data_IF_773127772575
#
_entry.id   IF_773127772575
#
_cell.length_a   1.000
_cell.length_b   1.000
_cell.length_c   1.000
_cell.angle_alpha   90.00
_cell.angle_beta   90.00
_cell.angle_gamma   90.00
#
_symmetry.space_group_name_H-M   'P 1'
#
loop_
_entity.id
_entity.type
_entity.pdbx_description
1 polymer ?
#
# COMPACT_ATOMS: atom_id res chain seq x y z
N UNK A 1 -17.36 -12.77 7.53
CA UNK A 1 -17.20 -12.44 6.37
C UNK A 1 -18.24 -11.88 5.60
N UNK A 2 -19.48 -11.38 5.90
CA UNK A 2 -20.75 -10.48 5.08
C UNK A 2 -20.29 -8.82 5.60
N UNK A 3 -19.42 -8.34 7.19
CA UNK A 3 -19.05 -7.11 7.58
C UNK A 3 -17.67 -6.25 6.13
N UNK A 4 -17.11 -7.60 6.00
CA UNK A 4 -15.86 -7.13 5.44
C UNK A 4 -16.28 -6.56 3.74
N UNK A 5 -17.02 -8.03 3.32
CA UNK A 5 -17.51 -7.68 1.92
C UNK A 5 -18.25 -6.64 1.53
N UNK A 6 -19.70 -6.13 2.95
CA UNK A 6 -19.93 -4.82 2.80
C UNK A 6 -18.74 -3.39 2.83
N UNK A 7 -17.78 -3.35 3.72
CA UNK A 7 -17.07 -2.31 3.70
C UNK A 7 -16.37 -2.41 2.41
N UNK A 8 -15.56 -3.57 2.13
CA UNK A 8 -15.36 -3.24 0.60
C UNK A 8 -15.79 -2.58 -0.15
N UNK A 9 -17.64 -2.98 -0.81
CA UNK A 9 -17.85 -2.72 -1.60
C UNK A 9 -18.30 -1.10 -1.61
N UNK A 10 -18.48 -0.55 -0.20
CA UNK A 10 -18.45 1.14 0.10
C UNK A 10 -17.20 1.67 0.19
N UNK A 11 -16.52 1.32 0.20
CA UNK A 11 -14.90 1.53 0.02
C UNK A 11 -14.83 2.10 -1.07
N UNK A 12 -14.20 3.79 -0.92
CA UNK A 12 -13.89 4.62 -2.16
C UNK A 12 -12.62 4.21 -2.68
N UNK A 13 -12.67 3.33 -4.25
CA UNK A 13 -11.73 3.16 -5.03
C UNK A 13 -11.28 4.16 -5.89
N UNK A 14 -9.87 4.57 -5.77
CA UNK A 14 -9.41 5.34 -6.64
C UNK A 14 -9.73 5.31 -7.84
N UNK A 15 -8.80 4.20 -8.50
CA UNK A 15 -9.44 3.85 -9.79
C UNK A 15 -10.55 4.14 -10.61
N UNK A 16 -11.75 4.13 -10.02
CA UNK A 16 -12.77 4.31 -10.37
C UNK A 16 -13.54 5.56 -9.85
N UNK A 17 -12.73 6.21 -8.90
CA UNK A 17 -13.03 7.52 -8.58
C UNK A 17 -14.74 7.41 -7.25
N UNK A 18 -14.90 5.90 -7.19
CA UNK A 18 -16.03 5.80 -6.72
C UNK A 18 -16.37 5.00 -5.66
N UNK A 19 -17.33 4.12 -5.37
CA UNK A 19 -17.26 2.85 -4.53
C UNK A 19 -17.88 2.26 -5.46
N UNK A 20 -17.93 0.67 -5.72
CA UNK A 20 -17.83 0.07 -6.32
C UNK A 20 -19.35 -0.51 -6.22
N UNK A 21 -20.31 -0.28 -4.94
CA UNK A 21 -21.73 -0.35 -4.63
C UNK A 21 -22.37 0.99 -5.15
N UNK A 22 -21.88 2.25 -5.48
CA UNK A 22 -21.99 3.49 -6.12
C UNK A 22 -22.14 3.28 -7.66
N UNK A 23 -21.38 2.58 -8.34
CA UNK A 23 -20.82 1.91 -9.40
C UNK A 23 -22.01 1.57 -10.03
N UNK A 24 -22.60 0.12 -9.68
CA UNK A 24 -23.38 -0.66 -9.46
C UNK A 24 -25.18 -0.41 -9.23
N UNK A 25 -25.46 0.99 -8.60
CA UNK A 25 -26.60 1.43 -8.12
C UNK A 25 -26.72 2.68 -8.46
N UNK A 26 -25.68 3.09 -9.00
CA UNK A 26 -26.01 5.07 -9.68
C UNK A 26 -26.13 5.41 -7.62
N UNK A 27 -26.07 4.87 -7.08
CA UNK A 27 -26.20 5.79 -5.25
C UNK A 27 -24.83 5.29 -4.70
N UNK A 28 -25.34 6.15 -3.52
CA UNK A 28 -24.25 5.92 -2.31
C UNK A 28 -24.91 4.95 -1.13
N UNK A 29 -24.62 3.98 -0.39
CA UNK A 29 -25.17 2.81 0.10
C UNK A 29 -25.42 3.53 1.76
N UNK A 30 -26.54 3.87 2.09
CA UNK A 30 -27.10 4.03 3.44
C UNK A 30 -26.42 3.85 4.40
N UNK A 31 -25.53 3.85 5.31
CA UNK A 31 -24.92 3.51 6.60
C UNK A 31 -25.58 4.57 7.73
N UNK A 32 -25.86 3.39 8.84
CA UNK A 32 -26.29 4.09 9.94
C UNK A 32 -25.60 5.36 10.68
N UNK A 33 -24.63 5.87 10.00
CA UNK A 33 -23.97 6.95 10.49
C UNK A 33 -23.89 8.21 9.51
N UNK A 34 -24.66 7.48 7.87
CA UNK A 34 -23.97 8.42 6.62
C UNK A 34 -25.49 8.19 6.37
N UNK A 35 -26.46 8.71 6.62
CA UNK A 35 -28.07 9.18 5.98
C UNK A 35 -28.43 10.42 5.40
N UNK A 36 -27.49 11.14 4.93
CA UNK A 36 -27.69 12.20 4.75
C UNK A 36 -27.91 12.69 2.92
N UNK A 37 -27.35 11.90 2.11
CA UNK A 37 -27.43 12.08 0.86
C UNK A 37 -28.18 11.71 -0.15
N UNK A 38 -29.14 10.96 0.18
CA UNK A 38 -30.20 10.59 -0.07
C UNK A 38 -32.10 11.14 0.35
N UNK A 39 -32.00 12.66 -0.27
CA UNK A 39 -33.48 13.43 0.22
C UNK A 39 -33.67 13.61 1.97
N UNK A 40 -33.26 14.79 1.91
CA UNK A 40 -33.66 15.18 2.98
C UNK A 40 -33.62 15.16 4.40
N UNK A 41 -33.14 16.15 5.12
CA UNK A 41 -32.64 15.61 6.80
C UNK A 41 -33.94 15.99 7.14
N UNK A 42 -34.48 14.72 7.45
CA UNK A 42 -35.93 14.27 8.34
C UNK A 42 -35.47 14.20 9.64
N UNK A 43 -35.73 15.30 10.32
CA UNK A 43 -35.42 15.80 11.68
C UNK A 43 -35.09 14.64 12.23
N UNK A 44 -34.49 14.24 12.24
CA UNK A 44 -33.33 12.73 13.62
C UNK A 44 -34.13 13.45 14.36
N UNK A 45 -34.58 12.47 15.23
CA UNK A 45 -35.01 12.35 16.62
C UNK A 45 -34.05 13.40 17.57
N UNK A 46 -34.08 14.18 18.45
CA UNK A 46 -33.36 14.84 19.25
C UNK A 46 -32.39 13.89 20.00
N UNK A 47 -32.82 12.56 20.18
CA UNK A 47 -32.37 11.57 21.01
C UNK A 47 -31.03 10.84 19.76
N UNK A 48 -31.39 11.19 18.84
CA UNK A 48 -30.31 10.50 17.94
C UNK A 48 -28.85 11.68 17.63
N UNK A 49 -29.41 13.04 17.40
CA UNK A 49 -28.20 14.11 17.50
C UNK A 49 -27.09 13.40 17.85
N UNK A 50 -27.12 13.74 19.58
CA UNK A 50 -26.09 13.55 20.34
C UNK A 50 -24.96 12.09 20.15
N UNK A 51 -26.05 10.68 19.76
CA UNK A 51 -24.81 9.75 19.15
C UNK A 51 -23.88 10.07 18.24
N UNK A 52 -24.62 10.72 17.00
CA UNK A 52 -24.06 10.44 16.06
C UNK A 52 -22.82 11.73 15.60
N UNK A 53 -23.18 13.01 16.46
CA UNK A 53 -21.86 13.65 16.65
C UNK A 53 -20.66 12.90 17.59
N UNK A 54 -20.96 12.53 18.71
CA UNK A 54 -20.15 11.90 19.41
C UNK A 54 -19.18 10.47 18.52
N UNK A 55 -20.23 9.51 17.77
CA UNK A 55 -19.47 9.10 16.25
C UNK A 55 -18.59 9.43 15.50
N UNK A 56 -18.92 10.73 15.36
CA UNK A 56 -18.15 11.46 13.96
C UNK A 56 -16.86 12.22 15.01
N UNK A 57 -16.86 12.26 16.34
CA UNK A 57 -15.86 12.68 16.85
C UNK A 57 -14.85 11.69 16.97
N UNK A 58 -15.01 10.09 16.94
CA UNK A 58 -14.56 8.91 17.51
C UNK A 58 -13.85 8.65 15.91
N UNK A 59 -14.58 8.96 15.05
CA UNK A 59 -14.11 8.79 14.04
C UNK A 59 -12.95 9.70 13.22
N UNK A 60 -13.55 10.55 13.59
CA UNK A 60 -11.92 11.70 13.52
C UNK A 60 -11.00 11.66 13.76
N UNK A 61 -10.69 11.00 15.18
CA UNK A 61 -9.34 10.74 16.12
C UNK A 61 -8.66 8.94 15.36
N UNK A 62 -10.03 8.30 15.33
CA UNK A 62 -9.34 6.96 14.35
C UNK A 62 -8.74 7.60 13.36
N UNK A 63 -9.10 8.58 12.06
CA UNK A 63 -8.70 8.95 10.87
C UNK A 63 -7.41 9.51 11.60
N UNK A 64 -7.61 10.42 11.94
CA UNK A 64 -5.91 11.05 12.38
C UNK A 64 -5.10 10.24 12.33
N UNK A 65 -5.09 9.25 13.56
CA UNK A 65 -4.56 7.77 14.47
C UNK A 65 -3.88 7.17 12.79
N UNK A 66 -4.66 6.59 12.02
CA UNK A 66 -4.60 5.67 10.72
C UNK A 66 -3.63 6.56 10.22
N UNK A 67 -3.69 7.94 9.09
CA UNK A 67 -3.29 8.59 8.83
C UNK A 67 -1.58 9.23 9.24
N UNK A 68 -1.47 9.16 10.69
CA UNK A 68 -0.63 9.32 11.11
C UNK A 68 0.52 7.96 11.17
N UNK A 69 -0.35 6.78 10.89
CA UNK A 69 0.43 5.26 11.33
C UNK A 69 1.08 4.97 9.81
N UNK A 70 -0.03 5.55 8.71
CA UNK A 70 0.14 5.29 7.50
C UNK A 70 1.66 6.16 7.31
N UNK A 71 1.98 7.42 7.11
CA UNK A 71 2.63 8.54 7.04
C UNK A 71 3.67 7.84 8.04
N UNK A 72 3.63 7.22 9.07
CA UNK A 72 4.95 6.44 9.63
C UNK A 72 5.34 5.47 8.94
N UNK A 73 4.97 4.73 8.38
CA UNK A 73 4.85 3.57 7.20
C UNK A 73 5.84 4.12 6.25
N UNK A 74 4.97 5.07 5.57
CA UNK A 74 6.02 5.57 4.42
C UNK A 74 7.22 5.98 4.42
N UNK A 75 7.27 6.68 5.40
CA UNK A 75 8.71 7.94 6.22
C UNK A 75 9.36 6.78 6.34
N UNK A 76 9.30 5.53 6.97
CA UNK A 76 10.23 4.57 6.68
C UNK A 76 10.64 3.90 5.57
N UNK A 77 9.48 3.39 5.09
CA UNK A 77 9.94 2.98 3.55
C UNK A 77 10.65 3.40 2.38
N UNK A 78 10.26 4.84 2.34
CA UNK A 78 10.94 6.16 1.50
C UNK A 78 12.09 6.39 1.49
N UNK A 79 12.18 6.44 3.33
CA UNK A 79 13.65 6.65 3.06
C UNK A 79 15.00 5.74 2.90
N UNK A 80 14.50 4.57 2.68
CA UNK A 80 15.77 3.85 1.97
C UNK A 80 15.51 3.40 1.07
N UNK A 81 14.59 4.15 0.49
CA UNK A 81 14.24 3.78 -1.41
C UNK A 81 15.29 5.06 -1.98
N UNK A 82 15.91 5.44 -1.54
CA UNK A 82 17.28 6.12 -2.79
C UNK A 82 17.71 5.28 -3.85
N UNK A 83 17.42 5.90 -4.75
CA UNK A 83 18.23 5.15 -5.89
C UNK A 83 19.67 5.21 -5.64
N UNK A 84 20.53 4.12 -5.23
CA UNK A 84 22.00 4.35 -5.34
C UNK A 84 23.15 4.09 -6.44
N UNK A 85 23.31 5.31 -6.53
CA UNK A 85 24.15 5.56 -7.83
C UNK A 85 25.44 4.99 -7.44
N UNK A 86 26.34 4.64 -8.35
CA UNK A 86 27.29 3.70 -7.70
C UNK A 86 28.75 4.17 -8.77
N UNK A 87 30.00 4.20 -8.60
CA UNK A 87 30.91 4.79 -9.58
C UNK A 87 31.57 3.49 -9.68
N UNK A 88 32.40 3.99 -10.74
CA UNK A 88 33.19 2.81 -11.06
C UNK A 88 34.26 1.99 -9.99
N UNK A 89 34.24 1.26 -9.32
CA UNK A 89 35.41 1.15 -8.39
C UNK A 89 34.35 0.54 -6.81
N UNK A 90 33.89 0.98 -6.70
CA UNK A 90 32.13 0.96 -5.43
C UNK A 90 31.92 -0.71 -5.27
N UNK A 91 32.34 -1.03 -3.75
CA UNK A 91 32.15 -2.64 -3.40
C UNK A 91 30.53 -2.10 -3.45
N UNK A 92 30.19 -3.13 -4.06
CA UNK A 92 28.66 -3.90 -4.00
C UNK A 92 28.02 -5.19 -3.76
N UNK A 93 26.79 -5.44 -2.98
CA UNK A 93 26.36 -6.35 -2.61
C UNK A 93 25.29 -7.31 -3.94
N UNK A 94 26.28 -8.25 -4.83
CA UNK A 94 25.43 -8.87 -5.36
C UNK A 94 24.03 -9.76 -4.93
N UNK A 95 22.90 -9.43 -5.22
CA UNK A 95 22.04 -10.18 -4.76
C UNK A 95 21.86 -11.48 -5.44
N UNK A 96 22.27 -12.83 -4.56
CA UNK A 96 21.52 -14.28 -5.69
C UNK A 96 20.66 -14.24 -5.55
N UNK A 97 19.48 -14.20 -6.77
CA UNK A 97 18.65 -14.72 -6.68
C UNK A 97 18.62 -16.28 -7.04
N UNK A 98 18.46 -17.89 -6.71
CA UNK A 98 18.50 -18.41 -7.37
C UNK A 98 18.18 -18.87 -7.99
N UNK A 99 18.47 -18.51 -9.29
CA UNK A 99 18.64 -19.21 -10.59
C UNK A 99 18.32 -20.77 -11.05
N UNK A 100 17.24 -20.78 -11.14
CA UNK A 100 16.77 -22.20 -11.64
C UNK A 100 18.13 -22.69 -12.80
N UNK A 101 18.66 -23.53 -12.19
CA UNK A 101 19.22 -25.14 -13.07
C UNK A 101 20.82 -24.60 -12.63
N UNK A 102 21.76 -23.73 -11.83
CA UNK A 102 23.18 -24.47 -11.25
C UNK A 102 24.09 -24.83 -9.93
N UNK A 103 22.79 -24.68 -9.33
CA UNK A 103 23.12 -25.21 -7.72
C UNK A 103 21.41 -25.16 -6.86
N UNK A 104 20.64 -26.27 -7.52
CA UNK A 104 19.49 -27.04 -6.92
C UNK A 104 19.78 -27.46 -5.60
N UNK A 105 20.54 -26.78 -4.38
CA UNK A 105 19.95 -27.21 -3.60
C UNK A 105 18.76 -26.50 -2.53
N UNK A 106 18.02 -27.72 -2.32
CA UNK A 106 17.07 -27.25 -1.38
C UNK A 106 17.48 -26.17 -0.16
N UNK A 107 16.57 -25.30 0.10
CA UNK A 107 17.02 -24.21 1.06
C UNK A 107 17.76 -24.51 1.92
N UNK A 108 18.45 -23.77 2.38
CA UNK A 108 19.18 -24.18 3.61
C UNK A 108 18.82 -22.45 4.13
N UNK A 109 17.78 -22.54 5.09
CA UNK A 109 17.76 -21.36 6.16
C UNK A 109 19.08 -20.94 6.64
N UNK A 110 19.39 -20.07 6.32
CA UNK A 110 20.67 -19.51 7.13
C UNK A 110 21.64 -19.70 5.67
N UNK A 111 21.58 -19.58 4.72
CA UNK A 111 22.44 -19.19 3.43
C UNK A 111 22.66 -17.74 3.01
N UNK A 112 24.15 -16.80 3.00
CA UNK A 112 23.95 -15.77 2.76
C UNK A 112 23.34 -15.27 1.13
N UNK A 113 22.25 -14.47 1.35
CA UNK A 113 21.39 -14.30 0.00
C UNK A 113 22.29 -13.17 -0.98
N UNK A 114 23.57 -12.63 -0.58
CA UNK A 114 23.81 -11.90 -1.02
C UNK A 114 25.96 -12.38 -0.89
N UNK A 115 26.43 -12.78 -2.12
CA UNK A 115 28.39 -12.58 -2.02
C UNK A 115 28.63 -11.18 -2.15
N UNK A 116 29.68 -10.98 -1.25
CA UNK A 116 30.94 -10.06 -1.53
C UNK A 116 31.96 -10.44 -2.62
N UNK A 117 31.56 -9.47 -3.98
CA UNK A 117 32.23 -10.02 -5.14
C UNK A 117 33.65 -9.73 -4.86
N UNK A 118 34.43 -10.63 -4.99
CA UNK A 118 36.16 -9.91 -5.32
C UNK A 118 36.17 -9.04 -6.52
N UNK A 119 36.62 -7.86 -6.01
CA UNK A 119 36.46 -6.12 -6.77
C UNK A 119 36.94 -6.80 -8.02
N UNK A 120 35.22 -7.17 -8.56
CA UNK A 120 35.41 -7.44 -10.42
C UNK A 120 35.12 -6.02 -10.67
N UNK A 121 35.98 -5.42 -11.57
CA UNK A 121 35.26 -3.65 -11.70
C UNK A 121 34.04 -4.18 -12.62
N UNK A 122 32.98 -2.89 -12.37
CA UNK A 122 31.91 -2.41 -13.21
C UNK A 122 32.46 -2.11 -14.62
N UNK A 123 32.10 -3.65 -15.15
CA UNK A 123 32.71 -3.58 -17.00
C UNK A 123 32.15 -2.54 -17.55
N UNK A 124 32.62 -1.96 -18.93
CA UNK A 124 31.75 -1.27 -19.65
C UNK A 124 30.96 -2.41 -20.72
N UNK A 125 29.84 -1.58 -20.85
CA UNK A 125 28.72 -2.57 -21.76
C UNK A 125 30.03 -2.53 -22.94
N UNK A 126 29.94 -3.77 -22.99
CA UNK A 126 30.89 -3.63 -24.63
C UNK A 126 30.01 -3.50 -25.80
N UNK A 127 29.93 -2.22 -26.83
CA UNK A 127 29.60 -2.02 -27.94
C UNK A 127 29.61 -2.87 -28.83
N UNK A 128 28.87 -4.25 -29.26
CA UNK A 128 28.81 -5.46 -29.87
C UNK A 128 28.54 -4.69 -31.06
N UNK A 129 29.16 -4.27 -32.04
CA UNK A 129 29.16 -3.93 -33.73
C UNK A 129 28.52 -5.18 -34.11
N UNK A 130 27.34 -4.78 -34.95
CA UNK A 130 26.56 -5.87 -35.44
C UNK A 130 27.06 -5.50 -37.04
N UNK A 131 28.43 -6.01 -37.87
CA UNK A 131 27.93 -6.10 -38.99
C UNK A 131 27.03 -7.01 -39.75
#
# INVERSE_FOLDING_TARGET
MALVEFEYNNSYHSSIQMAPYEALYGRKCRSPIFWDEVGKRRVLDPVAVPWIEDAYEKLKVIRQRLQTAQSRQKSYADNRRKNLEFEVGDKVFLKVTPLQSLTAGKGKKRHPRYYHPDPTPILKPEEIDID
#
